data_IF_013608562630
#
_entry.id   IF_013608562630
#
_cell.length_a   1.000
_cell.length_b   1.000
_cell.length_c   1.000
_cell.angle_alpha   90.00
_cell.angle_beta   90.00
_cell.angle_gamma   90.00
#
_symmetry.space_group_name_H-M   'P 1'
#
loop_
_entity.id
_entity.type
_entity.pdbx_description
1 polymer ?
#
# COMPACT_ATOMS: atom_id res chain seq x y z
N UNK A 1 -1.70 -16.04 4.20
CA UNK A 1 -3.32 -15.25 4.55
C UNK A 1 -3.99 -14.38 3.75
N UNK A 2 -4.40 -15.05 3.00
CA UNK A 2 -5.34 -14.52 2.08
C UNK A 2 -6.44 -14.40 1.81
N UNK A 3 -6.72 -12.77 2.02
CA UNK A 3 -8.41 -12.57 1.73
C UNK A 3 -8.82 -13.06 0.73
N UNK A 4 -9.92 -14.68 0.79
CA UNK A 4 -10.96 -14.74 0.29
C UNK A 4 -11.84 -13.89 0.37
N UNK A 5 -12.69 -13.25 -0.81
CA UNK A 5 -13.46 -12.22 -0.71
C UNK A 5 -14.70 -13.22 -1.29
N UNK A 6 -15.67 -13.40 -0.75
CA UNK A 6 -16.82 -14.33 -1.32
C UNK A 6 -17.47 -13.87 -2.97
N UNK A 7 -16.74 -14.95 -3.86
CA UNK A 7 -17.44 -14.49 -5.21
C UNK A 7 -18.78 -14.14 -5.63
N UNK A 8 -19.31 -13.08 -4.92
CA UNK A 8 -20.62 -12.09 -5.09
C UNK A 8 -20.17 -11.52 -6.13
N UNK A 9 -20.62 -11.80 -7.61
CA UNK A 9 -20.23 -11.05 -8.40
C UNK A 9 -21.19 -9.33 -7.97
N UNK A 10 -20.57 -8.40 -7.27
CA UNK A 10 -20.91 -6.96 -7.22
C UNK A 10 -21.42 -6.53 -8.59
N UNK A 11 -22.48 -6.51 -8.82
CA UNK A 11 -22.86 -6.52 -10.15
C UNK A 11 -23.36 -4.86 -10.05
N UNK A 12 -22.49 -3.94 -10.14
CA UNK A 12 -22.97 -2.49 -10.44
C UNK A 12 -24.11 -2.38 -11.43
N UNK A 13 -25.07 -1.59 -10.91
CA UNK A 13 -26.12 -1.64 -11.33
C UNK A 13 -26.05 0.18 -11.69
N UNK A 14 -26.34 1.40 -12.85
CA UNK A 14 -26.41 2.67 -12.97
C UNK A 14 -28.33 2.32 -13.99
N UNK A 15 -29.22 2.68 -12.71
CA UNK A 15 -30.43 2.69 -12.85
C UNK A 15 -30.49 0.94 -13.37
N UNK A 16 -31.58 0.83 -14.07
CA UNK A 16 -32.24 -1.18 -14.39
C UNK A 16 -31.45 -1.77 -14.98
N UNK A 17 -29.84 -0.89 -15.04
CA UNK A 17 -29.10 -2.09 -16.14
C UNK A 17 -27.74 -2.41 -15.51
N UNK A 18 -27.31 -3.62 -15.61
CA UNK A 18 -26.63 -4.45 -15.39
C UNK A 18 -25.47 -3.90 -15.94
N UNK A 19 -24.34 -3.38 -15.55
CA UNK A 19 -22.89 -2.84 -15.93
C UNK A 19 -21.98 -3.83 -16.56
N UNK A 20 -22.19 -4.80 -17.56
CA UNK A 20 -21.13 -5.54 -17.53
C UNK A 20 -19.64 -4.64 -18.01
N UNK A 21 -18.73 -4.54 -17.46
CA UNK A 21 -17.83 -4.47 -17.36
C UNK A 21 -16.38 -5.08 -17.35
N UNK A 22 -15.31 -4.89 -17.92
CA UNK A 22 -13.99 -6.09 -17.73
C UNK A 22 -13.32 -5.71 -16.00
N UNK A 23 -14.15 -4.66 -16.14
CA UNK A 23 -13.20 -3.81 -14.56
C UNK A 23 -14.28 -4.28 -13.44
N UNK A 24 -14.27 -4.72 -12.27
CA UNK A 24 -14.70 -4.72 -10.86
C UNK A 24 -14.00 -4.18 -9.70
N UNK A 25 -15.25 -3.48 -8.80
CA UNK A 25 -14.33 -3.22 -7.56
C UNK A 25 -14.35 -3.98 -6.56
N UNK A 26 -13.29 -4.22 -5.70
CA UNK A 26 -12.93 -5.21 -4.85
C UNK A 26 -12.21 -4.47 -4.02
N UNK A 27 -12.08 -4.86 -2.68
CA UNK A 27 -11.41 -4.49 -1.48
C UNK A 27 -10.65 -5.55 -0.85
N UNK A 28 -9.57 -5.50 -0.18
CA UNK A 28 -8.88 -6.31 0.58
C UNK A 28 -7.67 -6.08 0.46
N UNK A 29 -6.36 -6.91 1.21
CA UNK A 29 -5.31 -6.79 1.17
C UNK A 29 -4.46 -7.52 0.26
N UNK A 30 -5.02 -7.73 -0.64
CA UNK A 30 -4.77 -8.22 -1.94
C UNK A 30 -5.31 -7.38 -3.09
N UNK A 31 -5.52 -6.21 -3.01
CA UNK A 31 -5.52 -5.16 -4.08
C UNK A 31 -4.30 -4.12 -3.49
N UNK A 32 -4.61 -3.88 -1.59
CA UNK A 32 -2.97 -3.54 -1.84
C UNK A 32 -1.43 -3.69 -1.90
N UNK A 33 -1.96 -5.05 -1.97
CA UNK A 33 -0.43 -5.96 -2.28
C UNK A 33 0.39 -5.64 -3.99
N UNK A 34 -0.39 -5.48 -4.80
CA UNK A 34 0.05 -5.00 -6.29
C UNK A 34 0.49 -3.43 -6.42
N UNK A 35 -0.48 -2.89 -5.80
CA UNK A 35 -0.08 -1.05 -5.78
C UNK A 35 1.48 -1.21 -4.46
N UNK A 36 1.71 -2.14 -3.82
CA UNK A 36 3.17 -1.93 -3.06
C UNK A 36 3.86 -2.45 -4.04
N UNK A 37 3.69 -3.54 -5.03
CA UNK A 37 4.52 -4.06 -5.69
C UNK A 37 4.86 -3.26 -6.82
N UNK A 38 3.77 -2.59 -7.58
CA UNK A 38 3.70 -1.53 -8.56
C UNK A 38 4.92 -0.14 -8.08
N UNK A 39 5.20 0.01 -6.80
CA UNK A 39 5.74 1.28 -6.29
C UNK A 39 7.55 0.72 -6.34
N UNK A 40 7.21 -0.67 -5.74
CA UNK A 40 8.69 -1.46 -5.41
C UNK A 40 9.51 -1.74 -7.13
N UNK A 41 8.67 -1.83 -7.98
CA UNK A 41 9.06 -1.64 -9.33
C UNK A 41 9.50 -0.82 -9.86
N UNK A 42 9.07 0.60 -9.96
CA UNK A 42 9.19 1.36 -10.10
C UNK A 42 10.40 2.06 -9.91
N UNK A 43 10.18 1.90 -8.04
CA UNK A 43 11.81 1.99 -7.61
C UNK A 43 12.83 1.70 -8.40
N UNK A 44 12.69 0.30 -8.78
CA UNK A 44 13.82 -0.96 -9.11
C UNK A 44 14.14 -0.31 -10.41
N UNK A 45 13.09 0.22 -11.26
CA UNK A 45 13.69 0.38 -12.78
C UNK A 45 14.21 2.11 -12.18
N UNK A 46 14.44 2.81 -11.54
CA UNK A 46 14.86 4.12 -11.31
C UNK A 46 16.14 3.95 -10.47
N UNK A 47 16.23 3.31 -9.15
CA UNK A 47 17.73 2.08 -9.28
C UNK A 47 17.98 1.48 -9.37
N UNK A 48 18.71 0.48 -10.39
CA UNK A 48 18.59 -0.83 -10.80
C UNK A 48 20.01 -1.61 -9.47
N UNK A 49 20.75 -0.54 -9.07
CA UNK A 49 21.85 -0.72 -7.86
C UNK A 49 21.15 -1.59 -7.00
N UNK A 50 20.31 -1.03 -6.22
CA UNK A 50 19.87 -1.31 -4.79
C UNK A 50 19.63 -2.87 -4.75
N UNK A 51 19.54 -3.25 -3.93
CA UNK A 51 19.32 -4.99 -3.32
C UNK A 51 17.76 -4.24 -2.85
N UNK A 52 17.28 -5.53 -2.88
CA UNK A 52 16.14 -5.97 -2.40
C UNK A 52 15.53 -5.22 -1.27
N UNK A 53 16.48 -5.40 -0.33
CA UNK A 53 16.63 -5.35 1.24
C UNK A 53 16.46 -3.92 1.00
N UNK A 54 17.44 -3.16 0.39
CA UNK A 54 17.37 -1.44 0.36
C UNK A 54 16.03 -0.85 -0.22
N UNK A 55 15.64 -1.47 -1.18
CA UNK A 55 13.84 -1.06 -1.70
C UNK A 55 12.83 -0.84 -0.58
N UNK A 56 12.96 -2.17 0.36
CA UNK A 56 12.22 -2.25 1.01
C UNK A 56 12.12 -0.81 2.47
N UNK A 57 13.68 -0.96 2.63
CA UNK A 57 13.73 0.10 3.05
C UNK A 57 13.09 1.57 2.71
N UNK A 58 13.45 1.62 1.89
CA UNK A 58 12.95 2.67 0.92
C UNK A 58 11.59 3.44 1.56
N UNK A 59 10.97 1.98 0.72
CA UNK A 59 9.52 2.59 0.92
C UNK A 59 8.96 2.20 2.39
N UNK A 60 9.60 1.81 3.28
CA UNK A 60 9.01 1.97 4.69
C UNK A 60 9.25 3.37 5.15
N UNK A 61 10.64 3.97 4.89
CA UNK A 61 10.95 5.60 5.15
C UNK A 61 10.22 6.65 4.22
N UNK A 62 9.50 6.00 2.97
CA UNK A 62 8.42 7.55 2.39
C UNK A 62 6.92 6.86 3.01
N UNK A 63 7.25 6.74 3.87
CA UNK A 63 5.24 6.09 4.04
C UNK A 63 5.02 7.25 5.08
N UNK A 64 3.80 7.88 5.12
CA UNK A 64 3.10 8.86 5.93
C UNK A 64 2.05 8.11 7.13
N UNK A 65 2.56 8.75 8.18
CA UNK A 65 2.06 8.45 9.59
C UNK A 65 0.68 9.21 9.79
N UNK A 66 0.26 10.17 9.00
CA UNK A 66 -0.63 10.83 8.71
C UNK A 66 -1.82 11.00 7.58
N UNK A 67 -2.82 11.45 8.23
CA UNK A 67 -3.97 11.73 7.18
C UNK A 67 -3.97 12.92 5.96
N UNK A 68 -4.10 13.12 4.89
CA UNK A 68 -4.04 14.61 4.28
C UNK A 68 -4.94 15.49 5.77
N UNK A 69 -5.70 15.75 6.73
CA UNK A 69 -5.97 16.82 7.33
C UNK A 69 -4.39 16.99 8.82
N UNK A 70 -3.33 16.68 8.17
CA UNK A 70 -2.38 16.15 9.05
C UNK A 70 -2.53 15.68 10.89
N UNK A 71 -3.51 14.67 10.84
CA UNK A 71 -3.93 14.24 11.92
C UNK A 71 -3.37 12.48 11.65
N UNK A 72 -3.06 11.92 12.92
CA UNK A 72 -2.60 10.51 12.86
C UNK A 72 -3.50 9.59 12.16
N UNK A 73 -3.27 9.09 11.14
CA UNK A 73 -4.15 7.94 10.56
C UNK A 73 -5.16 6.94 11.54
N UNK A 74 -5.96 7.05 11.39
CA UNK A 74 -7.25 6.11 12.60
C UNK A 74 -7.72 4.95 11.98
N UNK A 75 -7.68 4.32 13.22
CA UNK A 75 -8.66 3.04 12.60
C UNK A 75 -10.21 3.20 12.90
N UNK A 76 -11.06 2.59 11.94
CA UNK A 76 -12.05 2.30 11.41
C UNK A 76 -12.66 1.38 12.55
N UNK A 77 -12.14 0.56 12.86
CA UNK A 77 -12.95 -0.33 13.64
C UNK A 77 -12.69 -0.02 15.78
N UNK A 78 -11.94 0.51 15.75
CA UNK A 78 -11.67 0.74 16.97
C UNK A 78 -12.03 2.44 17.19
N UNK A 79 -12.83 2.71 16.57
CA UNK A 79 -13.35 3.90 17.18
C UNK A 79 -12.48 5.49 16.76
N UNK A 80 -12.24 5.52 15.67
CA UNK A 80 -11.24 6.20 15.25
C UNK A 80 -9.94 6.76 16.04
N UNK A 81 -9.72 5.82 16.61
CA UNK A 81 -8.20 6.30 17.66
C UNK A 81 -6.79 5.76 16.35
N UNK A 82 -5.86 6.81 16.69
CA UNK A 82 -4.75 6.89 16.25
C UNK A 82 -4.06 5.01 15.79
N UNK A 83 -4.39 4.83 14.47
CA UNK A 83 -3.87 3.38 14.56
C UNK A 83 -2.10 3.12 14.92
N UNK A 84 -2.69 1.71 15.35
CA UNK A 84 -1.02 1.26 16.15
C UNK A 84 0.27 0.58 14.81
N UNK A 85 1.31 0.88 15.09
CA UNK A 85 1.96 0.40 13.80
C UNK A 85 2.17 -1.17 13.98
N UNK A 86 1.21 -1.62 14.23
CA UNK A 86 1.30 -3.42 14.21
C UNK A 86 -0.19 -3.81 13.04
N UNK A 87 -0.77 -2.44 13.05
CA UNK A 87 -1.83 -1.97 12.28
C UNK A 87 -1.79 -1.86 10.59
N UNK A 88 -0.74 -0.98 10.61
CA UNK A 88 -0.37 -0.41 9.37
C UNK A 88 0.95 -0.11 8.94
N UNK A 89 2.08 -0.65 9.97
CA UNK A 89 3.36 -0.75 9.07
C UNK A 89 4.05 1.02 9.62
N UNK A 90 4.48 1.44 8.60
CA UNK A 90 5.01 2.70 8.92
C UNK A 90 4.14 3.55 8.50
N UNK A 91 3.28 3.71 7.84
CA UNK A 91 2.43 4.14 7.21
C UNK A 91 1.62 3.81 5.90
N UNK A 92 1.23 5.26 5.50
CA UNK A 92 0.71 5.35 3.80
C UNK A 92 1.67 5.60 3.12
N UNK A 93 1.89 4.91 2.28
CA UNK A 93 2.95 5.15 0.77
C UNK A 93 2.41 7.19 0.46
N UNK A 94 4.00 7.46 0.47
CA UNK A 94 3.99 8.60 0.00
C UNK A 94 4.54 8.27 -1.40
N UNK A 95 4.50 8.84 -2.93
CA UNK A 95 5.30 8.46 -3.88
C UNK A 95 6.28 9.54 -4.40
N UNK A 96 6.03 10.79 -3.54
CA UNK A 96 6.70 12.27 -4.14
C UNK A 96 8.12 11.86 -3.29
N UNK A 97 7.60 11.17 -1.97
CA UNK A 97 9.11 11.58 -1.11
C UNK A 97 10.13 9.89 -1.73
N UNK A 98 9.69 9.67 -2.53
CA UNK A 98 10.60 8.34 -3.16
C UNK A 98 11.66 8.76 -3.79
N UNK A 99 11.59 9.99 -4.48
CA UNK A 99 12.98 10.66 -5.01
C UNK A 99 13.78 11.30 -4.33
N UNK A 100 13.97 11.57 -3.41
CA UNK A 100 14.77 11.85 -2.35
C UNK A 100 15.17 11.38 -0.96
N UNK A 101 15.07 10.24 -0.27
CA UNK A 101 15.80 9.28 0.32
C UNK A 101 17.33 9.64 0.47
N UNK A 102 17.57 9.73 1.85
CA UNK A 102 19.35 10.03 1.98
C UNK A 102 19.39 8.62 2.53
N UNK A 103 19.12 8.21 3.59
CA UNK A 103 19.49 7.01 4.37
C UNK A 103 18.49 5.50 3.71
N UNK A 104 18.84 4.60 4.00
CA UNK A 104 18.79 3.23 3.50
C UNK A 104 18.88 2.20 4.42
N UNK A 105 18.41 1.60 4.88
CA UNK A 105 18.89 0.22 5.44
C UNK A 105 19.13 -0.92 4.85
N UNK A 106 20.41 -1.53 4.24
CA UNK A 106 20.40 -2.58 3.12
C UNK A 106 20.79 -3.57 4.40
N UNK A 107 20.23 -4.58 3.77
CA UNK A 107 20.84 -6.03 4.55
C UNK A 107 20.66 -7.23 3.29
N UNK A 108 21.91 -7.93 3.82
CA UNK A 108 22.70 -9.39 2.49
C UNK A 108 21.38 -10.59 3.10
N UNK A 109 21.95 -11.62 2.24
CA UNK A 109 21.52 -12.79 2.60
C UNK A 109 21.98 -14.18 3.88
N UNK A 110 22.92 -12.98 4.05
CA UNK A 110 23.88 -13.35 5.50
C UNK A 110 24.05 -12.73 6.79
N UNK A 111 23.08 -11.65 6.90
CA UNK A 111 22.91 -10.65 8.16
C UNK A 111 21.56 -11.04 8.65
#
# INVERSE_FOLDING_TARGET
MFTTQVAGAIFLYTGSTKLFSNFNIMYGTSMACPHVVGMAALLKAVHPERSPTAIQSVMMIIEDSLNTTLKPITELLDGEQPTRPLAMGAGHLNPNKALNFGLVYDANIVD
#
